data_IF_824852327865
#
_entry.id   IF_824852327865
#
_cell.length_a   1.000
_cell.length_b   1.000
_cell.length_c   1.000
_cell.angle_alpha   90.00
_cell.angle_beta   90.00
_cell.angle_gamma   90.00
#
_symmetry.space_group_name_H-M   'P 1'
#
loop_
_entity.id
_entity.type
_entity.pdbx_description
1 polymer ?
#
# COMPACT_ATOMS: atom_id res chain seq x y z
N UNK A 1 8.02 -25.46 11.88
CA UNK A 1 9.11 -24.38 12.78
C UNK A 1 8.59 -23.61 13.93
N UNK A 2 8.98 -23.14 14.69
CA UNK A 2 8.99 -22.38 15.63
C UNK A 2 8.35 -21.07 15.13
N UNK A 3 6.94 -20.71 15.29
CA UNK A 3 6.04 -19.35 15.34
C UNK A 3 5.39 -18.67 16.19
N UNK A 4 5.66 -17.80 17.10
CA UNK A 4 5.31 -17.22 18.10
C UNK A 4 3.81 -17.05 18.27
N UNK A 5 3.20 -16.33 17.22
CA UNK A 5 1.35 -16.44 16.81
C UNK A 5 1.50 -15.70 15.61
N UNK A 6 0.73 -16.47 14.57
CA UNK A 6 0.57 -15.90 12.80
C UNK A 6 -1.34 -15.36 12.95
N UNK A 7 -1.75 -14.79 13.36
CA UNK A 7 -3.73 -14.56 12.80
C UNK A 7 -4.33 -15.05 11.63
N UNK A 8 -5.10 -16.55 11.92
CA UNK A 8 -5.45 -16.88 10.66
C UNK A 8 -4.90 -18.65 11.14
N UNK A 9 -3.90 -18.97 12.25
CA UNK A 9 -3.62 -20.12 11.79
C UNK A 9 -3.09 -20.92 12.89
N UNK A 10 -3.23 -22.06 13.66
CA UNK A 10 -3.54 -22.56 15.04
C UNK A 10 -1.87 -23.56 14.66
N UNK A 11 -1.47 -23.63 15.52
CA UNK A 11 -0.10 -24.78 15.13
C UNK A 11 -0.72 -26.03 15.92
N UNK A 12 -0.99 -27.03 15.15
CA UNK A 12 -1.15 -28.54 15.38
C UNK A 12 0.05 -29.21 16.16
N UNK A 13 -0.28 -30.21 15.99
CA UNK A 13 0.68 -31.17 17.04
C UNK A 13 1.43 -31.61 17.07
N UNK A 14 2.15 -31.54 15.74
CA UNK A 14 3.28 -31.73 14.96
C UNK A 14 3.92 -30.28 14.77
N UNK A 15 3.29 -29.44 14.65
CA UNK A 15 3.91 -28.18 14.30
C UNK A 15 3.50 -27.58 12.53
N UNK A 16 2.25 -28.16 12.55
CA UNK A 16 2.11 -28.32 11.01
C UNK A 16 0.85 -26.67 11.56
N UNK A 17 0.59 -25.86 10.35
CA UNK A 17 0.11 -24.62 9.66
C UNK A 17 -1.48 -25.49 9.94
N UNK A 18 -2.51 -25.40 10.85
CA UNK A 18 -3.88 -25.50 10.72
C UNK A 18 -4.86 -24.02 10.50
N UNK A 19 -5.40 -24.75 9.45
CA UNK A 19 -6.23 -23.08 8.95
C UNK A 19 -7.39 -22.67 10.54
N UNK A 20 -7.33 -21.99 10.87
CA UNK A 20 -8.45 -21.29 11.86
C UNK A 20 -9.75 -21.09 11.25
N UNK A 21 -10.64 -21.79 10.91
CA UNK A 21 -11.92 -21.02 10.49
C UNK A 21 -12.79 -19.75 10.60
N UNK A 22 -12.49 -19.52 11.63
CA UNK A 22 -12.92 -18.12 12.48
C UNK A 22 -11.91 -16.96 12.23
N UNK A 23 -10.44 -17.18 12.44
CA UNK A 23 -9.90 -16.37 12.27
C UNK A 23 -9.24 -15.74 10.48
N UNK A 24 -9.26 -17.09 10.11
CA UNK A 24 -9.28 -17.16 8.27
C UNK A 24 -10.45 -16.33 7.81
N UNK A 25 -11.09 -16.11 8.41
CA UNK A 25 -12.20 -15.14 7.51
C UNK A 25 -11.61 -13.71 7.84
N UNK A 26 -11.37 -13.44 9.21
CA UNK A 26 -11.24 -11.91 9.57
C UNK A 26 -9.71 -11.65 8.34
N UNK A 27 -8.72 -12.41 8.08
CA UNK A 27 -8.30 -12.06 7.22
C UNK A 27 -8.71 -12.04 5.93
N UNK A 28 -9.43 -13.31 5.28
CA UNK A 28 -10.36 -12.74 4.25
C UNK A 28 -10.99 -11.28 4.12
N UNK A 29 -11.45 -10.93 5.15
CA UNK A 29 -11.98 -9.98 5.32
C UNK A 29 -11.39 -8.36 4.91
N UNK A 30 -10.49 -8.74 5.91
CA UNK A 30 -8.78 -7.69 5.23
C UNK A 30 -8.38 -7.16 4.22
N UNK A 31 -8.13 -8.49 3.44
CA UNK A 31 -7.53 -8.28 2.20
C UNK A 31 -9.09 -8.11 1.15
N UNK A 32 -10.37 -8.22 1.23
CA UNK A 32 -11.39 -7.60 0.94
C UNK A 32 -11.38 -6.16 1.12
N UNK A 33 -11.63 -5.80 1.89
CA UNK A 33 -11.45 -4.40 2.53
C UNK A 33 -10.48 -4.06 1.64
N UNK A 34 -8.86 -4.31 1.52
CA UNK A 34 -7.77 -3.76 0.87
C UNK A 34 -8.07 -3.89 -0.62
N UNK A 35 -8.32 -4.67 -1.20
CA UNK A 35 -9.23 -4.65 -2.47
C UNK A 35 -9.68 -3.97 -2.79
N UNK A 36 -11.41 -3.42 -1.99
CA UNK A 36 -12.40 -2.60 -2.14
C UNK A 36 -11.91 -1.40 -2.48
N UNK A 37 -10.30 -0.67 -1.77
CA UNK A 37 -9.72 0.66 -1.68
C UNK A 37 -9.50 1.11 -0.45
N UNK A 38 -10.04 0.56 0.60
CA UNK A 38 -9.60 0.76 2.15
C UNK A 38 -8.15 1.08 2.46
N UNK A 39 -8.34 2.05 3.38
CA UNK A 39 -6.50 2.25 3.65
C UNK A 39 -6.13 1.27 4.68
N UNK A 40 -5.14 0.80 5.07
CA UNK A 40 -4.63 0.36 6.32
C UNK A 40 -5.47 1.07 7.80
N UNK A 41 -5.57 2.23 7.79
CA UNK A 41 -6.12 3.35 8.60
C UNK A 41 -7.29 2.63 8.73
N UNK A 42 -8.35 3.09 8.10
CA UNK A 42 -9.81 2.47 7.99
C UNK A 42 -9.90 1.12 8.30
N UNK A 43 -9.11 0.06 7.53
CA UNK A 43 -9.44 -1.34 8.04
C UNK A 43 -9.12 -1.43 9.50
N UNK A 44 -7.63 -1.11 10.09
CA UNK A 44 -7.49 -0.52 11.19
C UNK A 44 -8.88 -0.10 12.20
N UNK A 45 -9.75 1.12 11.99
CA UNK A 45 -10.43 1.35 12.48
C UNK A 45 -11.65 0.98 12.78
N UNK A 46 -12.42 0.01 11.18
CA UNK A 46 -12.87 -1.06 11.08
C UNK A 46 -12.64 -2.37 12.55
N UNK A 47 -11.96 -2.78 12.10
CA UNK A 47 -11.50 -3.78 12.52
C UNK A 47 -11.79 -3.56 14.48
N UNK A 48 -11.71 -2.63 14.94
CA UNK A 48 -11.54 -2.50 16.25
C UNK A 48 -13.10 -1.66 16.61
N UNK A 49 -13.78 -1.28 15.64
CA UNK A 49 -15.36 -1.03 15.62
C UNK A 49 -15.89 -2.12 15.77
N UNK A 50 -15.57 -3.49 15.00
CA UNK A 50 -16.19 -4.77 15.05
C UNK A 50 -15.46 -5.44 16.76
N UNK A 51 -14.82 -4.35 17.33
CA UNK A 51 -14.32 -5.45 18.48
C UNK A 51 -12.96 -6.99 18.34
N UNK A 52 -12.62 -6.98 16.65
CA UNK A 52 -11.82 -7.59 16.52
C UNK A 52 -10.30 -7.71 17.21
N UNK A 53 -9.59 -8.51 17.33
CA UNK A 53 -8.24 -8.63 18.11
C UNK A 53 -7.45 -8.96 17.44
N UNK A 54 -5.86 -8.60 17.83
CA UNK A 54 -4.88 -9.27 17.24
C UNK A 54 -4.64 -10.60 17.73
N UNK A 55 -3.68 -11.27 17.14
CA UNK A 55 -3.39 -12.84 17.15
C UNK A 55 -3.14 -12.97 18.82
N UNK A 56 -2.36 -11.50 19.54
CA UNK A 56 -1.89 -11.49 21.09
C UNK A 56 -3.20 -11.36 22.02
N UNK A 57 -4.64 -10.99 21.01
CA UNK A 57 -5.63 -10.74 21.89
C UNK A 57 -5.89 -9.09 22.55
N UNK A 58 -4.70 -8.14 21.70
CA UNK A 58 -4.92 -6.87 21.64
C UNK A 58 -5.61 -6.24 20.47
N UNK A 59 -5.87 -4.75 21.00
CA UNK A 59 -6.48 -4.17 20.13
C UNK A 59 -5.72 -3.30 19.02
N UNK A 60 -5.84 -3.34 17.76
CA UNK A 60 -5.34 -3.02 17.11
C UNK A 60 -4.75 -1.03 16.86
N UNK A 61 -3.22 -1.52 17.28
CA UNK A 61 -2.75 -0.09 18.20
C UNK A 61 -2.10 0.53 16.52
N UNK A 62 -1.42 -0.25 15.70
CA UNK A 62 -0.37 0.23 14.97
C UNK A 62 -1.14 -0.29 13.62
N UNK A 63 -0.93 0.53 12.25
CA UNK A 63 -1.23 0.07 11.02
C UNK A 63 0.35 -0.54 10.45
N UNK A 64 1.67 -0.71 11.14
CA UNK A 64 2.43 -1.05 10.14
C UNK A 64 1.77 -3.16 10.74
N UNK A 65 1.65 -3.44 11.78
CA UNK A 65 0.48 -4.90 11.77
C UNK A 65 0.08 -5.35 10.67
N UNK A 66 -0.81 -4.56 10.53
CA UNK A 66 -1.48 -4.68 8.88
C UNK A 66 -0.73 -4.45 7.69
N UNK A 67 -0.39 -4.12 7.65
CA UNK A 67 0.94 -3.70 6.21
C UNK A 67 1.76 -4.68 6.11
N UNK A 68 2.32 -5.47 7.70
CA UNK A 68 3.02 -6.74 7.72
C UNK A 68 2.32 -7.60 7.67
N UNK A 69 0.89 -8.02 7.80
CA UNK A 69 0.11 -8.72 7.16
C UNK A 69 -0.52 -9.05 6.02
N UNK A 70 -0.21 -8.08 5.10
CA UNK A 70 -0.52 -8.47 3.44
C UNK A 70 0.41 -8.01 3.35
N UNK A 71 2.45 -8.73 3.50
CA UNK A 71 3.03 -8.56 2.92
C UNK A 71 3.49 -9.98 3.43
N UNK A 72 2.76 -10.96 4.36
CA UNK A 72 3.28 -12.25 4.69
C UNK A 72 3.13 -13.08 3.70
N UNK A 73 3.77 -13.75 3.24
CA UNK A 73 3.55 -15.18 2.41
C UNK A 73 3.17 -16.17 2.89
N UNK A 74 2.94 -16.33 4.09
CA UNK A 74 2.02 -17.28 5.03
C UNK A 74 0.38 -17.71 4.28
N UNK A 75 0.11 -16.34 4.30
CA UNK A 75 -1.03 -16.57 4.08
C UNK A 75 -1.47 -16.88 2.31
N UNK A 76 -0.61 -16.94 1.41
CA UNK A 76 -0.56 -17.58 0.22
C UNK A 76 -0.07 -19.13 -0.06
N UNK A 77 0.06 -19.53 1.58
CA UNK A 77 0.74 -21.11 1.63
C UNK A 77 1.90 -21.00 1.72
N UNK A 78 2.73 -19.94 1.13
CA UNK A 78 4.46 -20.35 0.77
C UNK A 78 4.90 -19.85 2.14
N UNK A 79 6.04 -20.39 2.53
CA UNK A 79 6.87 -20.14 3.60
C UNK A 79 8.47 -19.57 3.16
N UNK A 80 8.77 -18.51 3.65
CA UNK A 80 10.27 -17.96 3.45
C UNK A 80 10.69 -18.22 4.94
N UNK A 81 11.98 -19.55 5.13
CA UNK A 81 13.12 -19.68 6.27
C UNK A 81 14.15 -18.57 6.21
N UNK A 82 14.66 -18.89 7.28
CA UNK A 82 15.62 -18.00 7.58
C UNK A 82 15.88 -16.07 7.12
N UNK A 83 14.61 -16.19 7.66
CA UNK A 83 14.53 -14.53 7.30
C UNK A 83 15.74 -13.69 8.47
N UNK A 84 15.60 -14.21 9.48
CA UNK A 84 16.61 -13.83 10.86
C UNK A 84 17.75 -14.92 11.13
N UNK A 85 19.01 -14.40 11.57
CA UNK A 85 19.91 -15.22 12.09
C UNK A 85 20.41 -14.85 13.64
N UNK A 86 20.96 -15.68 14.20
CA UNK A 86 21.54 -14.95 15.10
C UNK A 86 23.22 -14.13 15.09
N UNK A 87 23.34 -13.24 14.83
CA UNK A 87 24.63 -13.08 14.52
C UNK A 87 25.59 -13.03 15.23
N UNK A 88 25.24 -12.83 16.58
CA UNK A 88 26.77 -12.85 17.98
C UNK A 88 26.08 -14.43 18.75
N UNK A 89 26.79 -15.36 19.18
CA UNK A 89 26.98 -16.14 19.80
C UNK A 89 26.71 -16.01 21.13
N UNK A 90 27.25 -15.20 21.63
CA UNK A 90 27.59 -14.43 22.91
C UNK A 90 26.08 -13.69 23.60
N UNK A 91 25.72 -12.88 22.81
CA UNK A 91 24.72 -11.89 23.21
C UNK A 91 22.89 -12.33 22.80
N UNK A 92 23.47 -13.25 22.06
CA UNK A 92 21.89 -13.87 21.03
C UNK A 92 21.55 -13.03 20.14
N UNK A 93 21.83 -12.11 19.82
CA UNK A 93 21.09 -11.19 19.35
C UNK A 93 21.28 -11.41 18.09
N UNK A 94 19.46 -11.23 17.30
CA UNK A 94 18.83 -11.68 15.89
C UNK A 94 19.07 -10.46 15.03
N UNK A 95 19.75 -10.80 14.00
CA UNK A 95 19.72 -10.08 12.62
C UNK A 95 18.72 -10.55 11.76
N UNK A 96 18.35 -9.64 10.64
CA UNK A 96 17.35 -9.51 9.39
C UNK A 96 18.62 -10.46 8.87
N UNK A 97 18.45 -11.26 7.88
CA UNK A 97 19.07 -11.55 6.79
C UNK A 97 19.23 -10.93 5.33
N UNK A 98 20.12 -10.24 5.21
CA UNK A 98 20.30 -9.36 3.96
C UNK A 98 21.04 -10.04 2.99
N UNK A 99 21.38 -11.50 3.13
CA UNK A 99 22.30 -11.95 2.50
C UNK A 99 23.54 -13.06 3.12
N UNK A 100 23.84 -12.76 4.12
CA UNK A 100 24.87 -13.58 5.19
C UNK A 100 24.28 -14.92 5.14
N UNK A 101 23.29 -15.19 4.65
CA UNK A 101 22.80 -16.86 5.02
C UNK A 101 22.14 -16.91 3.76
N UNK A 102 22.25 -18.09 3.41
CA UNK A 102 21.08 -18.95 2.57
C UNK A 102 19.75 -18.77 2.67
N UNK A 103 18.73 -18.25 2.10
CA UNK A 103 17.03 -17.92 2.36
C UNK A 103 16.85 -18.96 1.35
N UNK A 104 15.57 -20.18 2.00
CA UNK A 104 14.87 -20.89 1.11
C UNK A 104 13.55 -20.51 1.10
N UNK A 105 12.89 -20.23 0.25
CA UNK A 105 11.64 -20.43 -0.35
C UNK A 105 10.60 -21.32 -0.68
N UNK A 106 9.52 -21.67 0.06
CA UNK A 106 9.29 -23.14 0.03
C UNK A 106 8.05 -23.05 -0.88
N UNK A 107 7.08 -22.91 -1.59
CA UNK A 107 5.93 -22.81 -2.43
C UNK A 107 5.04 -24.14 -1.86
N UNK A 108 4.05 -23.63 -1.26
CA UNK A 108 2.68 -24.67 -1.13
C UNK A 108 3.39 -25.66 0.04
N UNK A 109 3.66 -25.22 1.03
CA UNK A 109 3.92 -25.04 2.24
C UNK A 109 2.92 -25.66 3.18
N UNK A 110 1.80 -25.16 2.87
CA UNK A 110 0.85 -25.20 4.10
C UNK A 110 -0.68 -24.20 2.68
N UNK A 111 -2.02 -24.80 3.63
CA UNK A 111 -3.19 -24.53 3.35
C UNK A 111 -3.09 -22.84 3.44
N UNK A 112 -3.36 -22.47 2.05
CA UNK A 112 -3.69 -21.04 1.65
C UNK A 112 -4.85 -20.24 2.23
N UNK A 113 -4.60 -19.21 3.36
CA UNK A 113 -5.97 -18.26 3.25
C UNK A 113 -6.18 -17.80 1.83
N UNK A 114 -5.53 -17.22 1.38
CA UNK A 114 -5.91 -16.36 0.22
C UNK A 114 -5.18 -16.31 -0.91
N UNK A 115 -6.02 -16.45 -2.03
CA UNK A 115 -5.20 -16.65 -3.44
C UNK A 115 -3.99 -15.80 -3.68
N UNK A 116 -3.06 -16.31 -4.20
CA UNK A 116 -1.75 -15.47 -4.87
C UNK A 116 -1.94 -14.36 -5.47
N UNK A 117 -3.14 -14.36 -6.70
CA UNK A 117 -3.63 -13.11 -6.73
C UNK A 117 -3.95 -11.72 -6.44
N UNK A 118 -5.07 -12.42 -5.21
CA UNK A 118 -5.42 -10.89 -4.48
C UNK A 118 -3.97 -10.86 -3.47
N UNK A 119 -3.41 -11.48 -3.26
CA UNK A 119 -2.22 -11.28 -2.40
C UNK A 119 -1.23 -9.95 -2.95
N UNK A 120 -1.61 -10.31 -4.10
CA UNK A 120 -0.08 -9.43 -5.70
C UNK A 120 -0.88 -8.31 -5.70
N UNK A 121 -1.93 -8.21 -5.98
CA UNK A 121 -2.79 -7.08 -5.94
C UNK A 121 -3.21 -6.36 -4.70
N UNK A 122 -3.05 -6.39 -4.10
CA UNK A 122 -3.24 -5.85 -2.60
C UNK A 122 -1.62 -5.53 -2.28
N UNK A 123 -0.65 -6.40 -2.51
CA UNK A 123 1.09 -5.98 -2.55
C UNK A 123 1.44 -4.76 -3.05
N UNK A 124 0.65 -4.74 -5.09
CA UNK A 124 1.23 -3.86 -5.35
C UNK A 124 0.45 -2.31 -4.89
N UNK A 125 -0.79 -2.47 -4.90
CA UNK A 125 -1.29 -1.09 -4.18
C UNK A 125 -0.80 -0.79 -3.00
N UNK A 126 -0.28 -1.30 -2.45
CA UNK A 126 0.40 -0.81 -1.18
C UNK A 126 1.77 -0.08 -1.52
N UNK A 127 2.46 -0.69 -2.67
CA UNK A 127 3.53 -0.05 -2.94
C UNK A 127 2.85 1.50 -3.90
N UNK A 128 1.78 1.15 -4.64
CA UNK A 128 1.49 2.61 -4.93
C UNK A 128 0.99 3.57 -3.91
N UNK A 129 -0.02 3.12 -2.95
CA UNK A 129 -0.08 4.11 -1.87
C UNK A 129 0.89 4.75 -1.64
N UNK A 130 2.39 4.38 -1.48
CA UNK A 130 3.49 4.72 -0.63
C UNK A 130 4.02 6.71 -1.99
N UNK A 131 3.69 6.21 -3.01
CA UNK A 131 3.51 7.33 -3.74
C UNK A 131 2.63 8.43 -3.30
N UNK A 132 2.79 9.12 -2.74
CA UNK A 132 1.82 10.29 -1.73
C UNK A 132 0.68 10.04 -2.58
N UNK A 133 -0.33 9.91 -1.50
CA UNK A 133 -1.49 10.18 -2.15
C UNK A 133 -1.95 12.06 -2.76
N UNK A 134 -1.91 12.25 -3.05
CA UNK A 134 -2.22 13.42 -4.38
C UNK A 134 -3.73 13.57 -3.95
N UNK A 135 -3.89 14.34 -2.81
CA UNK A 135 -5.34 14.95 -2.38
C UNK A 135 -5.92 15.38 -3.71
N UNK A 136 -5.37 15.78 -4.80
CA UNK A 136 -5.72 16.46 -6.04
C UNK A 136 -5.07 15.64 -6.85
N UNK A 137 -6.33 15.19 -7.55
CA UNK A 137 -5.78 14.47 -9.14
C UNK A 137 -4.48 14.90 -9.92
N UNK A 138 -3.94 13.94 -10.43
CA UNK A 138 -2.74 14.14 -11.26
C UNK A 138 -1.84 14.74 -10.62
N UNK A 139 -2.13 15.09 -9.07
CA UNK A 139 -0.54 16.06 -8.23
C UNK A 139 0.65 14.82 -8.14
N UNK A 140 2.14 15.69 -8.68
CA UNK A 140 2.97 14.38 -8.56
C UNK A 140 2.75 13.64 -10.51
N UNK A 141 2.30 14.03 -10.72
CA UNK A 141 2.00 13.34 -12.27
C UNK A 141 2.74 14.69 -13.34
N UNK A 142 2.77 15.94 -13.31
CA UNK A 142 2.78 16.95 -13.77
C UNK A 142 4.15 17.60 -13.83
N UNK A 143 4.77 17.82 -14.62
CA UNK A 143 6.15 17.97 -14.74
C UNK A 143 5.91 19.19 -15.47
N UNK A 144 7.30 20.63 -15.38
CA UNK A 144 7.36 21.43 -15.46
C UNK A 144 7.91 21.19 -17.33
N UNK A 145 7.72 21.50 -18.78
CA UNK A 145 8.38 21.22 -19.60
C UNK A 145 9.70 22.14 -19.62
N UNK A 146 9.87 22.91 -18.95
CA UNK A 146 11.03 24.17 -19.25
C UNK A 146 12.09 23.54 -18.12
N UNK A 147 11.60 23.52 -16.77
CA UNK A 147 12.70 23.15 -15.86
C UNK A 147 12.88 21.90 -15.58
N UNK A 148 11.92 20.77 -16.18
CA UNK A 148 11.58 19.33 -15.67
C UNK A 148 11.07 19.21 -13.77
N UNK A 149 10.85 20.55 -13.25
CA UNK A 149 10.57 20.35 -11.86
C UNK A 149 8.76 20.30 -11.38
N UNK A 150 8.88 19.26 -10.78
CA UNK A 150 7.07 18.90 -10.24
C UNK A 150 6.35 20.47 -10.55
N UNK A 151 4.97 20.29 -11.18
CA UNK A 151 4.09 21.05 -11.09
C UNK A 151 2.59 20.35 -10.57
N UNK A 152 2.49 21.30 -9.60
CA UNK A 152 1.42 20.90 -8.39
C UNK A 152 0.65 21.99 -8.21
N UNK A 153 -0.73 21.77 -7.51
CA UNK A 153 -1.47 22.64 -6.80
C UNK A 153 -1.28 22.82 -5.64
N UNK A 154 -1.48 24.29 -5.70
CA UNK A 154 -1.39 25.63 -4.90
C UNK A 154 -2.30 25.97 -4.08
N UNK A 155 -3.14 26.46 -3.15
CA UNK A 155 -3.61 27.29 -2.58
C UNK A 155 -3.83 28.71 -2.94
N UNK A 156 -4.50 29.02 -3.87
CA UNK A 156 -4.35 30.79 -4.49
C UNK A 156 -5.78 31.64 -3.09
N UNK A 157 -5.18 32.50 -2.66
CA UNK A 157 -5.87 33.91 -2.29
C UNK A 157 -6.64 32.52 -0.40
N UNK A 158 -5.42 31.85 -0.07
CA UNK A 158 -6.17 31.11 1.17
C UNK A 158 -6.06 31.59 2.37
N UNK A 159 -6.37 33.01 2.87
CA UNK A 159 -6.15 34.21 3.81
C UNK A 159 -7.55 33.42 4.37
N UNK A 160 -6.88 33.31 6.28
CA UNK A 160 -8.20 32.69 6.64
C UNK A 160 -9.54 33.39 6.82
N UNK A 161 -10.72 32.80 6.29
CA UNK A 161 -12.29 33.34 6.01
C UNK A 161 -12.25 33.88 4.75
N UNK A 162 -11.17 33.72 3.62
CA UNK A 162 -11.53 34.18 2.35
C UNK A 162 -12.66 33.04 1.82
N UNK A 163 -13.93 34.03 1.06
CA UNK A 163 -14.84 33.14 0.73
C UNK A 163 -14.46 32.69 -0.96
N UNK A 164 -13.20 33.05 -1.38
CA UNK A 164 -12.74 32.74 -2.83
C UNK A 164 -11.18 31.77 -2.76
N UNK A 165 -11.19 30.57 -1.99
CA UNK A 165 -10.38 29.90 -1.67
C UNK A 165 -10.42 28.92 -3.45
N UNK A 166 -9.14 29.64 -4.05
CA UNK A 166 -9.15 28.59 -5.06
C UNK A 166 -7.93 27.85 -5.50
N UNK A 167 -7.65 26.90 -6.18
CA UNK A 167 -6.49 26.30 -6.59
C UNK A 167 -6.01 26.56 -7.85
N UNK A 168 -4.70 26.85 -7.84
CA UNK A 168 -3.97 27.15 -9.45
C UNK A 168 -2.49 25.97 -9.22
N UNK A 169 -2.48 25.95 -10.11
CA UNK A 169 -1.01 24.78 -10.39
C UNK A 169 -0.47 25.91 -11.27
N UNK A 170 1.22 25.44 -10.40
CA UNK A 170 2.36 26.11 -10.31
C UNK A 170 3.58 25.38 -10.36
N UNK A 171 4.52 25.61 -11.58
CA UNK A 171 6.05 24.64 -11.02
C UNK A 171 6.34 25.10 -10.07
N UNK A 172 7.04 24.26 -9.08
CA UNK A 172 7.66 23.93 -8.04
C UNK A 172 9.04 25.18 -7.68
N UNK A 173 9.55 25.71 -8.53
CA UNK A 173 10.04 26.90 -8.98
C UNK A 173 9.53 28.35 -8.74
N UNK A 174 8.00 28.39 -9.06
CA UNK A 174 7.32 29.25 -9.57
C UNK A 174 7.60 30.28 -10.48
N UNK A 175 7.68 31.37 -10.31
CA UNK A 175 8.18 32.61 -10.92
C UNK A 175 9.35 32.61 -11.56
N UNK A 176 10.93 31.14 -11.32
CA UNK A 176 11.93 31.48 -11.19
C UNK A 176 12.43 30.94 -12.54
N UNK A 177 11.20 30.36 -13.50
CA UNK A 177 11.14 29.37 -14.67
C UNK A 177 10.90 30.10 -15.60
N UNK A 178 9.93 31.05 -15.29
CA UNK A 178 9.24 32.25 -16.12
C UNK A 178 7.50 31.35 -16.40
N UNK A 179 7.47 29.94 -16.22
CA UNK A 179 6.36 29.45 -16.30
C UNK A 179 4.71 30.00 -15.75
N UNK A 180 4.05 30.49 -16.85
CA UNK A 180 2.60 30.91 -15.66
C UNK A 180 1.86 29.93 -14.86
N UNK A 181 1.20 29.98 -14.06
CA UNK A 181 0.30 29.36 -13.77
C UNK A 181 -1.32 29.20 -14.25
N UNK A 182 -1.83 28.09 -14.07
CA UNK A 182 -2.81 27.20 -14.66
C UNK A 182 -3.92 27.33 -13.75
N UNK A 183 -5.27 27.62 -13.92
CA UNK A 183 -6.32 27.25 -13.08
C UNK A 183 -6.65 25.41 -13.57
N UNK A 184 -7.56 24.92 -12.39
CA UNK A 184 -8.49 23.53 -12.53
C UNK A 184 -8.79 23.56 -13.59
N UNK A 185 -9.50 24.36 -13.91
CA UNK A 185 -10.53 24.45 -14.71
C UNK A 185 -9.52 24.28 -16.69
N UNK A 186 -8.69 25.09 -16.66
CA UNK A 186 -8.04 24.75 -17.92
C UNK A 186 -6.63 23.55 -18.32
N UNK A 187 -6.58 23.25 -16.93
CA UNK A 187 -5.96 21.92 -16.44
C UNK A 187 -6.76 21.13 -17.53
N UNK A 188 -8.55 20.67 -16.73
CA UNK A 188 -9.15 19.87 -17.09
C UNK A 188 -9.11 19.59 -19.05
N UNK A 189 -9.20 21.01 -19.13
CA UNK A 189 -9.74 21.41 -20.98
C UNK A 189 -8.40 20.83 -21.82
N UNK A 190 -6.99 21.15 -20.80
CA UNK A 190 -5.55 20.69 -21.85
C UNK A 190 -5.89 18.50 -21.50
N UNK A 191 -6.14 18.10 -20.36
CA UNK A 191 -6.27 16.82 -20.22
C UNK A 191 -7.27 16.07 -20.98
N UNK A 192 -8.72 16.71 -20.79
CA UNK A 192 -9.51 16.15 -21.91
C UNK A 192 -9.12 15.99 -23.46
N UNK A 193 -8.65 17.09 -24.11
CA UNK A 193 -7.64 17.44 -25.48
C UNK A 193 -6.90 15.80 -25.51
N UNK A 194 -5.51 15.68 -24.61
CA UNK A 194 -4.71 14.50 -24.70
C UNK A 194 -5.30 13.54 -24.74
N UNK A 195 -5.86 13.28 -23.98
CA UNK A 195 -7.01 11.76 -23.45
C UNK A 195 -7.63 11.64 -24.66
N UNK A 196 -8.69 12.36 -25.28
CA UNK A 196 -8.82 12.30 -27.04
C UNK A 196 -7.82 12.23 -28.09
N UNK A 197 -7.00 12.59 -27.87
CA UNK A 197 -6.13 12.70 -28.81
C UNK A 197 -5.03 11.11 -28.42
N UNK A 198 -4.84 10.50 -27.25
CA UNK A 198 -4.35 9.45 -26.89
C UNK A 198 -5.16 8.00 -27.32
N UNK A 199 -6.74 8.26 -27.37
CA UNK A 199 -8.23 7.43 -27.59
C UNK A 199 -7.71 7.40 -29.09
N UNK A 200 -7.41 8.15 -29.87
CA UNK A 200 -7.76 8.34 -31.60
C UNK A 200 -6.09 7.68 -31.80
N UNK A 201 -5.21 7.39 -31.77
CA UNK A 201 -3.65 6.86 -31.13
C UNK A 201 -3.77 5.63 -30.63
N UNK A 202 -4.55 5.29 -29.67
CA UNK A 202 -4.67 3.39 -29.42
C UNK A 202 -6.03 2.85 -29.50
N UNK A 203 -5.99 2.85 -30.79
CA UNK A 203 -7.23 1.85 -31.25
C UNK A 203 -6.95 0.13 -30.25
N UNK A 204 -6.15 -0.45 -30.01
CA UNK A 204 -5.98 -0.93 -28.93
C UNK A 204 -6.69 -1.01 -27.29
N UNK A 205 -7.33 0.19 -27.42
CA UNK A 205 -7.89 0.11 -26.34
C UNK A 205 -9.54 0.47 -26.16
N UNK A 206 -9.61 -0.08 -27.60
CA UNK A 206 -11.51 0.18 -27.79
C UNK A 206 -11.87 -0.71 -28.36
N UNK A 207 -11.52 -1.66 -28.48
CA UNK A 207 -11.95 -3.28 -28.26
C UNK A 207 -12.31 -4.13 -27.00
#
# INVERSE_FOLDING_TARGET
MPFSSVLGFKRGLNGEFLVDVKEAKVIKAMFAMAVIGMTTAEIKKKLNDLGITTAYGNKWETTSTIKDMFTNEKYIGDALLQKTFTADFLTKQKKKNEGELPQYYVEDHHEAIVSKEVFDHVGKKLQSQTIRRASVPLSGKIFCGVCGERFGPRPWHAYKGSPHKETVWQCKKRTACGVPHIYDEQLGLLLDEVVRQVFKERVDLAE
#
